data_IF_311945309170
#
_entry.id   IF_311945309170
#
_cell.length_a   1.000
_cell.length_b   1.000
_cell.length_c   1.000
_cell.angle_alpha   90.00
_cell.angle_beta   90.00
_cell.angle_gamma   90.00
#
_symmetry.space_group_name_H-M   'P 1'
#
loop_
_entity.id
_entity.type
_entity.pdbx_description
1 polymer ?
#
# COMPACT_ATOMS: atom_id res chain seq x y z
N UNK A 1 -29.37 11.88 -70.13
CA UNK A 1 -30.49 10.77 -69.31
C UNK A 1 -30.08 9.53 -69.42
N UNK A 2 -29.49 9.10 -68.24
CA UNK A 2 -29.13 7.52 -68.05
C UNK A 2 -30.45 6.77 -68.09
N UNK A 3 -30.78 6.01 -68.76
CA UNK A 3 -32.12 5.25 -68.76
C UNK A 3 -31.55 3.97 -68.39
N UNK A 4 -31.69 3.68 -67.02
CA UNK A 4 -31.18 2.21 -66.07
C UNK A 4 -32.30 1.24 -67.49
N UNK A 5 -31.73 0.48 -67.96
CA UNK A 5 -32.30 -0.69 -68.58
C UNK A 5 -33.30 -1.71 -67.29
N UNK A 6 -33.91 -2.16 -67.86
CA UNK A 6 -35.53 -3.38 -67.13
C UNK A 6 -34.68 -4.06 -66.34
N UNK A 7 -33.07 -4.46 -66.70
CA UNK A 7 -31.85 -5.63 -66.19
C UNK A 7 -31.56 -5.18 -64.84
N UNK A 8 -31.11 -3.69 -64.72
CA UNK A 8 -30.56 -3.17 -64.16
C UNK A 8 -31.31 -2.92 -62.30
N UNK A 9 -32.48 -2.52 -62.92
CA UNK A 9 -32.94 -2.33 -62.07
C UNK A 9 -33.60 -3.69 -61.65
N UNK A 10 -34.01 -5.01 -61.90
CA UNK A 10 -34.21 -6.62 -61.15
C UNK A 10 -33.03 -6.27 -60.14
N UNK A 11 -32.03 -6.68 -60.59
CA UNK A 11 -30.10 -6.75 -59.86
C UNK A 11 -30.87 -5.75 -58.69
N UNK A 12 -30.77 -4.51 -58.63
CA UNK A 12 -30.87 -3.35 -57.76
C UNK A 12 -31.81 -4.26 -56.34
N UNK A 13 -32.78 -4.59 -57.30
CA UNK A 13 -33.99 -5.17 -55.86
C UNK A 13 -33.76 -6.09 -55.40
N UNK A 14 -32.81 -7.22 -56.10
CA UNK A 14 -32.47 -8.46 -55.42
C UNK A 14 -31.77 -8.40 -54.59
N UNK A 15 -30.58 -7.14 -54.46
CA UNK A 15 -29.41 -6.43 -54.16
C UNK A 15 -30.13 -6.19 -52.56
N UNK A 16 -30.66 -5.42 -52.41
CA UNK A 16 -30.96 -4.51 -51.91
C UNK A 16 -31.92 -5.51 -50.71
N UNK A 17 -33.05 -6.40 -51.08
CA UNK A 17 -33.55 -7.52 -50.41
C UNK A 17 -32.57 -8.73 -49.62
N UNK A 18 -31.58 -8.56 -50.09
CA UNK A 18 -30.65 -9.66 -49.71
C UNK A 18 -30.03 -8.94 -48.14
N UNK A 19 -29.68 -7.76 -48.62
CA UNK A 19 -29.22 -6.70 -47.21
C UNK A 19 -30.17 -6.89 -46.15
N UNK A 20 -31.29 -6.60 -46.74
CA UNK A 20 -32.48 -6.22 -45.92
C UNK A 20 -32.95 -7.78 -44.53
N UNK A 21 -32.62 -8.63 -45.26
CA UNK A 21 -32.91 -10.14 -44.70
C UNK A 21 -31.90 -10.51 -44.19
N UNK A 22 -30.49 -10.26 -44.38
CA UNK A 22 -29.18 -10.52 -43.81
C UNK A 22 -29.60 -9.61 -41.87
N UNK A 23 -29.84 -8.51 -42.14
CA UNK A 23 -30.00 -7.20 -41.05
C UNK A 23 -30.60 -8.12 -39.84
N UNK A 24 -32.31 -8.94 -40.83
CA UNK A 24 -33.00 -9.08 -39.62
C UNK A 24 -32.79 -10.61 -39.21
N UNK A 25 -31.90 -10.94 -39.47
CA UNK A 25 -31.54 -12.15 -39.08
C UNK A 25 -30.53 -12.14 -38.23
N UNK A 26 -29.64 -10.65 -38.27
CA UNK A 26 -28.40 -10.43 -37.51
C UNK A 26 -29.41 -9.70 -36.13
N UNK A 27 -30.30 -9.37 -36.05
CA UNK A 27 -31.00 -8.64 -35.58
C UNK A 27 -32.18 -9.40 -34.67
N UNK A 28 -32.56 -10.61 -35.24
CA UNK A 28 -33.36 -11.65 -34.37
C UNK A 28 -32.81 -12.74 -34.18
N UNK A 29 -31.07 -12.68 -33.84
CA UNK A 29 -30.40 -14.22 -33.65
C UNK A 29 -29.90 -13.18 -32.62
N UNK A 30 -29.88 -11.81 -32.16
CA UNK A 30 -29.58 -10.96 -31.03
C UNK A 30 -30.41 -10.84 -29.68
N UNK A 31 -31.52 -11.65 -29.79
CA UNK A 31 -32.12 -11.95 -28.53
C UNK A 31 -31.68 -13.21 -27.88
N UNK A 32 -30.44 -13.61 -27.19
CA UNK A 32 -29.95 -14.24 -26.37
C UNK A 32 -28.81 -13.73 -25.39
N UNK A 33 -28.87 -12.44 -25.65
CA UNK A 33 -28.33 -11.96 -24.46
C UNK A 33 -28.84 -11.34 -23.59
N UNK A 34 -30.31 -11.06 -22.71
CA UNK A 34 -30.97 -11.05 -22.15
C UNK A 34 -31.23 -12.08 -20.91
N UNK A 35 -30.67 -13.12 -21.36
CA UNK A 35 -30.86 -14.23 -20.25
C UNK A 35 -29.63 -15.41 -19.73
N UNK A 36 -28.64 -13.46 -19.08
CA UNK A 36 -27.11 -13.81 -18.17
C UNK A 36 -28.30 -12.94 -16.69
N UNK A 37 -29.00 -14.54 -16.82
CA UNK A 37 -29.49 -14.29 -14.78
C UNK A 37 -28.89 -13.40 -13.90
N UNK A 38 -29.78 -12.71 -13.49
CA UNK A 38 -28.92 -11.53 -11.85
C UNK A 38 -28.16 -13.02 -11.36
N UNK A 39 -26.98 -13.21 -11.16
CA UNK A 39 -26.43 -13.44 -10.35
C UNK A 39 -25.51 -12.75 -9.92
N UNK A 40 -25.36 -12.33 -8.45
CA UNK A 40 -25.05 -11.42 -7.78
C UNK A 40 -23.19 -11.20 -7.98
N UNK A 41 -22.72 -11.65 -9.36
CA UNK A 41 -21.32 -11.74 -9.06
C UNK A 41 -20.48 -10.54 -8.88
N UNK A 42 -21.06 -9.50 -9.38
CA UNK A 42 -20.53 -7.69 -9.47
C UNK A 42 -19.98 -8.08 -7.39
N UNK A 43 -20.99 -7.84 -6.91
CA UNK A 43 -20.66 -7.63 -5.27
C UNK A 43 -19.93 -8.69 -4.75
N UNK A 44 -20.14 -9.39 -4.82
CA UNK A 44 -19.52 -10.87 -4.71
C UNK A 44 -18.16 -10.97 -4.52
N UNK A 45 -17.91 -10.41 -5.94
CA UNK A 45 -16.34 -9.97 -6.10
C UNK A 45 -15.70 -8.70 -5.86
N UNK A 46 -16.47 -7.30 -5.82
CA UNK A 46 -15.73 -6.41 -4.97
C UNK A 46 -15.76 -6.57 -3.63
N UNK A 47 -16.31 -7.14 -3.13
CA UNK A 47 -16.16 -7.71 -1.35
C UNK A 47 -15.11 -8.40 -1.44
N UNK A 48 -14.58 -9.57 -2.42
CA UNK A 48 -13.07 -10.80 -2.10
C UNK A 48 -11.98 -9.35 -2.87
N UNK A 49 -12.24 -8.71 -3.90
CA UNK A 49 -11.37 -7.35 -4.07
C UNK A 49 -10.52 -7.11 -3.05
N UNK A 50 -11.88 -6.44 -2.34
CA UNK A 50 -11.53 -5.58 -1.49
C UNK A 50 -10.95 -6.09 -0.50
N UNK A 51 -11.37 -7.47 0.25
CA UNK A 51 -11.00 -8.61 1.05
C UNK A 51 -9.11 -8.96 0.73
N UNK A 52 -9.12 -9.37 -0.31
CA UNK A 52 -7.68 -9.00 -0.75
C UNK A 52 -6.96 -7.83 -0.91
N UNK A 53 -7.39 -6.83 -1.22
CA UNK A 53 -6.72 -5.21 -1.09
C UNK A 53 -6.53 -5.50 0.34
N UNK A 54 -7.30 -5.69 1.24
CA UNK A 54 -7.00 -5.22 2.40
C UNK A 54 -6.19 -6.30 3.65
N UNK A 55 -6.20 -7.34 2.70
CA UNK A 55 -5.11 -8.20 2.69
C UNK A 55 -3.55 -8.16 2.54
N UNK A 56 -3.58 -7.33 1.33
CA UNK A 56 -1.93 -6.92 1.13
C UNK A 56 -1.61 -5.35 1.20
N UNK A 57 -3.03 -5.01 1.76
CA UNK A 57 -2.23 -3.64 2.32
C UNK A 57 -1.83 -3.45 4.00
N UNK A 58 -0.43 -2.51 3.44
CA UNK A 58 0.02 -2.45 5.22
C UNK A 58 -1.11 -1.70 6.24
N UNK A 59 -0.77 -2.44 7.22
CA UNK A 59 -1.81 -1.78 8.05
C UNK A 59 -2.15 0.13 8.22
N UNK A 60 -3.17 0.78 8.15
CA UNK A 60 -3.60 1.85 7.73
C UNK A 60 -2.82 2.59 9.22
N UNK A 61 -1.59 3.48 8.93
CA UNK A 61 -1.54 4.39 9.85
C UNK A 61 -2.39 5.07 10.88
N UNK A 62 -3.63 5.67 10.41
CA UNK A 62 -4.71 5.88 10.53
C UNK A 62 -5.81 5.21 11.17
N UNK A 63 -5.01 3.83 11.20
CA UNK A 63 -6.31 3.09 12.21
C UNK A 63 -5.70 2.83 13.64
N UNK A 64 -6.81 3.73 14.24
CA UNK A 64 -6.54 3.92 15.70
C UNK A 64 -6.67 3.20 17.02
N UNK A 65 -6.37 1.33 15.84
CA UNK A 65 -5.58 0.30 17.01
C UNK A 65 -4.59 -0.03 16.64
N UNK A 66 -3.86 0.90 15.59
CA UNK A 66 -2.03 0.16 15.16
C UNK A 66 -1.46 1.12 16.25
N UNK A 67 -1.01 0.99 17.32
CA UNK A 67 -0.15 1.72 18.66
C UNK A 67 1.27 1.94 17.85
N UNK A 68 1.71 0.82 17.07
CA UNK A 68 2.81 0.35 16.63
C UNK A 68 3.36 1.29 15.59
N UNK A 69 4.78 -0.01 14.79
CA UNK A 69 5.29 0.94 13.65
C UNK A 69 6.37 -0.21 12.78
N UNK A 70 6.42 -0.76 11.49
CA UNK A 70 8.06 -1.43 11.62
C UNK A 70 8.88 -1.19 11.51
N UNK A 71 9.37 0.30 10.81
CA UNK A 71 10.58 0.95 11.31
C UNK A 71 10.49 2.52 11.90
N UNK A 72 11.22 2.20 13.11
CA UNK A 72 11.17 2.87 14.51
C UNK A 72 12.59 3.63 13.79
N UNK A 73 12.45 5.18 13.68
CA UNK A 73 13.20 6.50 13.92
C UNK A 73 13.56 7.40 14.88
N UNK A 74 14.86 7.26 15.95
CA UNK A 74 15.01 7.77 16.77
C UNK A 74 16.07 9.04 16.54
N UNK A 75 15.53 10.19 17.07
CA UNK A 75 16.56 11.18 16.32
C UNK A 75 16.44 12.70 17.06
N UNK A 76 17.26 13.16 17.49
CA UNK A 76 17.69 14.34 18.22
C UNK A 76 16.37 15.08 17.59
N UNK A 77 15.88 16.29 18.13
CA UNK A 77 15.05 17.46 17.74
C UNK A 77 15.55 18.25 16.71
N UNK A 78 16.73 18.77 16.56
CA UNK A 78 17.57 19.75 15.37
C UNK A 78 17.35 18.84 14.47
N UNK A 79 17.85 17.98 14.08
CA UNK A 79 17.47 16.78 13.08
C UNK A 79 16.02 16.09 12.57
N UNK A 80 14.61 16.30 13.22
CA UNK A 80 12.95 16.42 13.07
C UNK A 80 12.76 16.30 11.64
N UNK A 81 12.91 17.72 11.44
CA UNK A 81 12.28 18.38 10.10
C UNK A 81 13.12 17.87 9.21
N UNK A 82 14.29 17.21 9.32
CA UNK A 82 15.34 16.74 8.07
C UNK A 82 14.76 15.51 7.70
N UNK A 83 14.58 14.54 8.79
CA UNK A 83 14.09 13.12 8.27
C UNK A 83 12.93 12.93 7.93
N UNK A 84 11.57 13.50 8.53
CA UNK A 84 10.74 13.55 7.48
C UNK A 84 10.60 13.17 6.22
N UNK A 85 11.39 13.60 5.56
CA UNK A 85 11.00 13.12 4.13
C UNK A 85 11.40 11.66 3.84
N UNK A 86 12.75 11.49 4.45
CA UNK A 86 13.29 10.24 4.65
C UNK A 86 12.13 9.07 5.00
N UNK A 87 11.45 9.63 6.56
CA UNK A 87 10.19 9.11 6.78
C UNK A 87 8.91 8.16 5.87
N UNK A 88 8.82 9.79 5.18
CA UNK A 88 7.45 9.82 3.80
C UNK A 88 7.75 8.75 3.20
N UNK A 89 9.28 8.61 2.66
CA UNK A 89 10.01 7.34 1.68
C UNK A 89 9.63 6.22 1.56
N UNK A 90 10.06 5.56 3.17
CA UNK A 90 9.69 4.69 3.82
C UNK A 90 8.13 4.51 3.95
N UNK A 91 7.19 5.37 4.57
CA UNK A 91 6.03 4.63 4.33
C UNK A 91 5.55 4.67 2.79
N UNK A 92 5.74 5.21 2.20
CA UNK A 92 5.78 5.23 0.42
C UNK A 92 5.98 3.84 0.05
N UNK A 93 6.54 2.79 0.48
CA UNK A 93 7.43 1.88 0.30
C UNK A 93 6.62 0.55 1.28
N UNK A 94 5.75 1.31 2.13
CA UNK A 94 4.97 0.04 2.59
C UNK A 94 5.28 -0.51 3.80
N UNK A 95 6.20 0.39 4.40
CA UNK A 95 6.82 0.39 5.86
C UNK A 95 6.37 1.05 6.63
N UNK A 96 5.61 0.69 8.04
CA UNK A 96 4.41 1.65 9.01
C UNK A 96 6.26 2.38 9.67
N UNK A 97 5.95 3.63 9.68
CA UNK A 97 6.71 4.96 9.98
C UNK A 97 6.60 5.31 11.07
N UNK A 98 7.54 5.55 12.11
CA UNK A 98 7.00 6.33 13.51
C UNK A 98 8.46 6.90 13.71
N UNK A 99 8.33 8.49 13.25
CA UNK A 99 9.51 9.21 14.23
C UNK A 99 9.67 9.74 15.19
N UNK A 100 10.68 9.02 16.29
CA UNK A 100 10.60 9.62 17.50
C UNK A 100 11.82 11.00 18.23
N UNK A 101 11.35 11.50 18.99
CA UNK A 101 12.67 12.72 19.44
C UNK A 101 13.30 12.29 20.46
N UNK A 102 14.32 12.10 20.61
CA UNK A 102 14.95 11.68 22.06
C UNK A 102 14.60 12.21 23.41
N UNK A 103 14.06 13.57 23.01
CA UNK A 103 13.72 14.47 24.31
C UNK A 103 12.28 13.53 24.96
N UNK A 104 11.66 13.05 24.27
CA UNK A 104 10.36 12.34 24.33
C UNK A 104 10.54 11.46 25.61
N UNK A 105 11.90 10.85 24.81
CA UNK A 105 12.15 9.28 25.84
C UNK A 105 12.45 9.91 27.20
N UNK A 106 13.38 11.30 27.45
CA UNK A 106 14.07 11.38 28.33
C UNK A 106 15.02 12.72 27.73
N UNK A 107 14.75 14.13 28.95
CA UNK A 107 15.42 15.24 28.71
C UNK A 107 16.59 14.97 27.88
N UNK A 108 17.53 14.41 29.17
CA UNK A 108 18.75 13.42 28.11
C UNK A 108 19.10 12.06 28.79
N UNK A 109 18.64 11.41 27.35
CA UNK A 109 18.29 10.10 27.29
C UNK A 109 19.92 9.44 27.01
N UNK A 110 20.22 8.45 28.13
CA UNK A 110 21.35 7.49 28.65
C UNK A 110 20.98 6.54 27.24
N UNK A 111 22.03 6.05 27.36
CA UNK A 111 21.82 4.07 26.20
C UNK A 111 21.00 2.95 27.22
N UNK A 112 21.03 2.90 28.25
CA UNK A 112 19.71 2.66 29.20
C UNK A 112 18.20 2.66 28.53
N UNK A 113 18.15 4.48 28.48
CA UNK A 113 16.59 4.67 28.14
C UNK A 113 16.32 4.15 27.01
N UNK A 114 17.47 4.91 25.64
CA UNK A 114 17.08 4.34 24.47
C UNK A 114 16.52 2.77 24.35
N UNK A 115 17.66 1.91 25.39
CA UNK A 115 17.58 0.33 24.83
C UNK A 115 16.38 -0.08 25.90
N UNK A 116 15.84 0.14 26.68
CA UNK A 116 14.92 -0.09 27.42
C UNK A 116 13.24 0.89 26.52
N UNK A 117 13.52 1.87 25.81
CA UNK A 117 12.22 2.48 25.19
C UNK A 117 12.11 1.32 23.87
N UNK A 118 13.33 1.04 22.56
CA UNK A 118 13.29 -0.18 21.86
C UNK A 118 12.53 -1.48 22.33
N UNK A 119 13.36 -1.78 23.69
CA UNK A 119 12.32 -3.31 24.21
C UNK A 119 10.60 -2.69 24.52
N UNK A 120 10.48 -1.74 25.13
CA UNK A 120 9.11 -1.56 25.00
C UNK A 120 8.20 -1.48 24.10
N UNK A 121 8.70 -1.00 23.13
CA UNK A 121 7.93 -0.58 21.98
C UNK A 121 7.91 -2.13 21.32
N UNK A 122 9.27 -2.99 21.30
CA UNK A 122 8.91 -4.36 20.73
C UNK A 122 8.09 -5.50 21.48
N UNK A 123 8.11 -5.12 22.81
CA UNK A 123 6.92 -5.99 23.24
C UNK A 123 6.15 -5.73 23.55
N UNK A 124 5.26 -4.11 23.55
CA UNK A 124 4.41 -3.57 23.52
C UNK A 124 3.53 -3.31 22.44
N UNK A 125 4.06 -2.67 21.27
CA UNK A 125 3.63 -2.28 19.81
C UNK A 125 3.08 -3.77 19.04
N UNK A 126 1.79 -2.90 18.49
CA UNK A 126 1.18 -3.70 16.97
C UNK A 126 1.45 -2.91 15.47
N UNK A 127 1.72 -3.17 14.94
CA UNK A 127 3.24 -4.11 14.84
C UNK A 127 4.54 -3.98 15.97
N UNK A 128 5.55 -4.69 16.11
CA UNK A 128 6.41 -4.28 16.92
C UNK A 128 7.73 -3.74 15.65
N UNK A 129 8.43 -3.37 16.57
CA UNK A 129 9.79 -2.77 15.41
C UNK A 129 10.55 -3.75 14.96
N UNK A 130 10.28 -3.73 13.60
CA UNK A 130 11.34 -4.83 12.80
C UNK A 130 12.79 -4.01 12.15
N UNK A 131 12.52 -2.43 12.18
CA UNK A 131 13.89 -1.60 11.95
C UNK A 131 14.04 -1.00 12.64
N UNK A 132 15.47 -0.86 13.84
CA UNK A 132 15.55 0.78 14.13
C UNK A 132 17.03 1.82 13.28
N UNK A 133 16.09 2.88 12.88
CA UNK A 133 17.18 3.72 12.63
C UNK A 133 17.86 5.12 13.62
N UNK A 134 18.74 4.89 14.06
CA UNK A 134 19.40 5.97 15.29
C UNK A 134 19.71 7.07 14.60
N UNK A 135 19.14 8.11 14.37
CA UNK A 135 20.11 9.62 13.83
C UNK A 135 20.92 9.90 14.68
N UNK A 136 22.21 10.70 14.47
CA UNK A 136 23.15 11.62 15.80
C UNK A 136 24.19 10.69 15.30
N UNK A 137 25.19 11.28 16.39
CA UNK A 137 26.30 10.67 16.99
C UNK A 137 26.56 10.17 18.32
N UNK A 138 27.23 10.36 18.98
CA UNK A 138 27.66 9.93 20.23
C UNK A 138 27.35 10.81 21.32
N UNK A 139 27.06 12.34 20.62
CA UNK A 139 27.15 12.94 21.79
C UNK A 139 25.34 13.32 21.83
N UNK A 140 24.91 12.88 21.04
CA UNK A 140 22.98 12.63 20.90
C UNK A 140 22.77 11.24 21.55
N UNK A 141 23.37 10.17 20.75
CA UNK A 141 23.16 8.83 21.11
C UNK A 141 24.03 8.11 21.46
N UNK A 142 24.56 8.13 22.82
CA UNK A 142 25.22 7.61 23.95
C UNK A 142 25.51 6.08 22.99
N UNK A 143 26.84 5.58 22.65
CA UNK A 143 27.30 4.27 22.24
C UNK A 143 27.34 3.43 23.92
N UNK A 144 27.60 2.07 23.49
CA UNK A 144 27.76 1.24 25.23
C UNK A 144 29.21 0.86 24.63
N UNK A 145 29.49 1.15 25.64
CA UNK A 145 31.22 0.71 25.66
C UNK A 145 31.64 -0.06 26.90
N UNK A 146 31.93 -1.93 26.13
CA UNK A 146 32.43 -2.83 27.40
C UNK A 146 33.81 -2.83 27.89
N UNK A 147 33.96 -2.26 28.91
CA UNK A 147 35.12 -2.34 29.77
C UNK A 147 36.54 -1.82 29.09
N UNK A 148 36.55 -0.80 28.42
CA UNK A 148 37.61 -0.49 27.46
C UNK A 148 37.62 -0.92 26.27
N UNK A 149 36.07 -1.35 25.65
CA UNK A 149 36.38 -2.30 24.40
C UNK A 149 35.48 -1.06 23.27
N UNK A 150 35.35 -1.16 22.38
CA UNK A 150 34.87 -0.52 21.15
C UNK A 150 33.34 -0.05 21.28
N UNK A 151 33.12 1.07 20.80
CA UNK A 151 31.89 1.49 20.87
C UNK A 151 31.17 0.80 20.03
N UNK A 152 29.73 0.26 20.87
CA UNK A 152 28.54 -0.30 19.48
C UNK A 152 27.30 -0.35 20.15
N UNK A 153 26.62 -0.16 19.05
CA UNK A 153 25.07 0.32 18.80
C UNK A 153 24.30 -1.15 19.52
N UNK A 154 24.94 -2.31 19.60
CA UNK A 154 24.37 -3.67 19.09
C UNK A 154 23.61 -3.78 20.17
N UNK A 155 23.68 -3.36 21.65
CA UNK A 155 22.78 -3.11 22.52
C UNK A 155 21.26 -3.08 22.33
N UNK A 156 21.40 -2.37 21.46
CA UNK A 156 19.96 -1.24 21.05
C UNK A 156 19.17 -2.28 20.33
N UNK A 157 19.66 -3.36 19.59
CA UNK A 157 19.39 -4.09 18.47
C UNK A 157 19.06 -5.56 19.20
N UNK A 158 19.80 -5.71 20.77
CA UNK A 158 19.62 -7.24 21.16
C UNK A 158 18.21 -7.11 22.17
N UNK A 159 16.85 -7.73 22.03
CA UNK A 159 15.87 -7.21 22.36
C UNK A 159 16.37 -8.30 23.34
N UNK A 160 15.29 -8.53 24.41
CA UNK A 160 14.56 -10.21 25.14
C UNK A 160 13.64 -10.03 25.04
N UNK A 161 13.20 -12.04 24.49
CA UNK A 161 12.21 -12.55 23.63
C UNK A 161 11.74 -13.40 24.89
#
# INVERSE_FOLDING_TARGET
MVILNSSQLKKCKSLVSFVLIIYILIVTSFPLFSAFGNHNYSLQTYEELISIKNLFETPNKADPEINGTDYLILTPDEFYENIIPLAQSKENKGLLTKVVNLTDIATSPSAENISEYIQNAYDNWNPAPTYVLLVGDVEFLPAHYMNGGPATDLYYATVVV
#
